data_IF_436690064577
#
_entry.id   IF_436690064577
#
_cell.length_a   1.000
_cell.length_b   1.000
_cell.length_c   1.000
_cell.angle_alpha   90.00
_cell.angle_beta   90.00
_cell.angle_gamma   90.00
#
_symmetry.space_group_name_H-M   'P 1'
#
loop_
_entity.id
_entity.type
_entity.pdbx_description
1 polymer ?
#
# COMPACT_ATOMS: atom_id res chain seq x y z
N UNK A 1 10.82 6.42 25.86
CA UNK A 1 11.09 6.59 24.50
C UNK A 1 10.63 8.00 24.76
N UNK A 2 12.28 8.65 24.26
CA UNK A 2 11.54 10.17 24.07
C UNK A 2 10.08 10.58 22.75
N UNK A 3 9.40 11.84 23.67
CA UNK A 3 7.85 11.82 22.48
C UNK A 3 8.54 12.35 21.94
N UNK A 4 8.16 12.06 19.98
CA UNK A 4 8.63 12.25 19.17
C UNK A 4 7.96 14.25 19.19
N UNK A 5 8.97 14.98 18.53
CA UNK A 5 8.55 16.14 18.28
C UNK A 5 7.16 16.29 17.53
N UNK A 6 5.81 16.93 17.91
CA UNK A 6 4.48 16.79 16.90
C UNK A 6 4.85 17.61 15.73
N UNK A 7 5.80 18.41 15.96
CA UNK A 7 6.26 19.54 14.55
C UNK A 7 7.11 18.92 13.82
N UNK A 8 7.67 18.02 14.22
CA UNK A 8 8.89 17.41 13.22
C UNK A 8 8.01 15.68 12.80
N UNK A 9 7.26 15.32 13.22
CA UNK A 9 6.20 14.55 13.10
C UNK A 9 5.32 15.27 11.81
N UNK A 10 4.65 16.43 11.65
CA UNK A 10 3.89 16.71 11.33
C UNK A 10 4.45 16.99 9.69
N UNK A 11 5.86 17.89 9.72
CA UNK A 11 6.48 18.11 8.57
C UNK A 11 6.40 17.21 7.96
N UNK A 12 7.73 16.07 8.77
CA UNK A 12 7.66 14.84 7.77
C UNK A 12 6.33 14.23 6.97
N UNK A 13 5.40 14.10 7.63
CA UNK A 13 3.79 13.91 6.78
C UNK A 13 4.06 14.70 6.05
N UNK A 14 3.50 15.52 6.38
CA UNK A 14 3.34 16.56 4.95
C UNK A 14 4.15 16.80 3.73
N UNK A 15 5.32 16.61 3.78
CA UNK A 15 6.19 16.46 2.67
C UNK A 15 6.34 15.43 2.17
N UNK A 16 5.76 14.16 2.90
CA UNK A 16 5.65 12.87 2.06
C UNK A 16 4.25 13.14 1.49
N UNK A 17 3.16 13.72 1.90
CA UNK A 17 2.02 14.06 0.87
C UNK A 17 2.17 14.60 -0.37
N UNK A 18 3.36 15.94 -0.33
CA UNK A 18 3.17 16.80 -1.21
C UNK A 18 3.99 15.93 -2.21
N UNK A 19 5.26 15.08 -2.03
CA UNK A 19 5.40 14.39 -2.49
C UNK A 19 4.79 13.35 -3.51
N UNK A 20 3.67 12.49 -2.69
CA UNK A 20 2.73 11.57 -3.03
C UNK A 20 1.67 12.22 -3.92
N UNK A 21 1.60 13.69 -4.02
CA UNK A 21 0.54 14.40 -5.22
C UNK A 21 1.86 14.90 -6.10
N UNK A 22 2.65 15.07 -6.16
CA UNK A 22 3.76 15.30 -7.42
C UNK A 22 4.19 14.35 -8.50
N UNK A 23 4.36 12.96 -7.43
CA UNK A 23 4.83 12.07 -7.94
C UNK A 23 4.26 11.17 -9.49
N UNK A 24 2.68 11.59 -9.60
CA UNK A 24 1.89 11.07 -10.49
C UNK A 24 1.91 12.19 -11.74
N UNK A 25 1.51 13.23 -11.04
CA UNK A 25 2.09 14.56 -12.19
C UNK A 25 3.62 14.28 -13.23
N UNK A 26 4.18 13.78 -13.02
CA UNK A 26 5.38 13.48 -13.71
C UNK A 26 5.72 12.19 -14.23
N UNK A 27 4.92 11.16 -13.43
CA UNK A 27 5.24 9.24 -14.01
C UNK A 27 3.67 9.12 -15.01
N UNK A 28 2.30 9.87 -14.53
CA UNK A 28 1.13 9.47 -15.33
C UNK A 28 1.54 9.58 -16.94
N UNK A 29 2.21 11.07 -17.17
CA UNK A 29 2.30 11.76 -18.61
C UNK A 29 3.48 10.95 -19.59
N UNK A 30 4.45 10.10 -18.50
CA UNK A 30 5.44 8.92 -19.16
C UNK A 30 4.74 7.93 -19.38
N UNK A 31 4.39 7.28 -18.86
CA UNK A 31 3.39 5.83 -18.58
C UNK A 31 2.28 5.84 -19.60
N UNK A 32 1.35 6.83 -19.38
CA UNK A 32 0.73 7.29 -20.22
C UNK A 32 1.17 6.89 -22.16
N UNK A 33 1.90 7.82 -22.10
CA UNK A 33 2.87 7.77 -23.52
C UNK A 33 3.43 6.61 -23.89
N UNK A 34 3.84 5.71 -23.17
CA UNK A 34 4.68 4.11 -23.16
C UNK A 34 4.20 3.32 -23.35
N UNK A 35 2.72 2.96 -22.45
CA UNK A 35 1.96 1.89 -22.43
C UNK A 35 0.71 2.10 -23.00
N UNK A 36 0.47 3.20 -23.49
CA UNK A 36 -0.61 3.62 -24.47
C UNK A 36 -2.02 3.61 -23.23
N UNK A 37 -3.39 3.83 -24.13
CA UNK A 37 -4.24 3.86 -23.63
C UNK A 37 -5.13 2.75 -22.80
N UNK A 38 -4.81 1.19 -23.71
CA UNK A 38 -5.18 0.05 -23.81
C UNK A 38 -4.32 -0.26 -22.73
N UNK A 39 -3.04 -0.16 -22.51
CA UNK A 39 -1.91 -0.31 -20.97
C UNK A 39 -2.45 -0.19 -20.08
N UNK A 40 -2.76 1.14 -19.91
CA UNK A 40 -3.60 2.15 -18.79
C UNK A 40 -5.01 1.96 -18.38
N UNK A 41 -5.74 1.35 -19.21
CA UNK A 41 -6.86 0.89 -19.51
C UNK A 41 -6.99 -0.84 -18.30
N UNK A 42 -6.33 -1.61 -19.05
CA UNK A 42 -6.27 -2.66 -18.45
C UNK A 42 -5.57 -2.41 -17.02
N UNK A 43 -4.55 -2.15 -16.44
CA UNK A 43 -4.18 -1.36 -15.24
C UNK A 43 -5.15 -0.61 -14.38
N UNK A 44 -5.87 -0.11 -15.46
CA UNK A 44 -6.80 1.01 -14.44
C UNK A 44 -8.30 -0.08 -14.09
N UNK A 45 -8.60 -0.86 -14.89
CA UNK A 45 -9.66 -2.11 -14.81
C UNK A 45 -8.57 -3.15 -13.33
N UNK A 46 -7.93 -3.33 -14.12
CA UNK A 46 -7.78 -4.52 -13.03
C UNK A 46 -7.81 -4.22 -11.32
N UNK A 47 -6.91 -2.88 -11.44
CA UNK A 47 -6.59 -2.29 -9.99
C UNK A 47 -7.96 -1.87 -9.82
N UNK A 48 -8.93 -1.07 -10.38
CA UNK A 48 -10.06 -1.16 -9.53
C UNK A 48 -10.49 -2.59 -8.90
N UNK A 49 -11.33 -3.43 -9.34
CA UNK A 49 -11.35 -4.66 -9.29
C UNK A 49 -10.68 -4.90 -7.74
N UNK A 50 -9.10 -5.16 -7.79
CA UNK A 50 -8.53 -5.60 -6.26
C UNK A 50 -8.54 -4.58 -5.61
N UNK A 51 -9.10 -2.77 -5.67
CA UNK A 51 -8.80 -2.31 -4.64
C UNK A 51 -10.48 -2.19 -3.71
N UNK A 52 -11.47 -2.93 -4.60
CA UNK A 52 -12.73 -3.46 -3.67
C UNK A 52 -12.37 -4.13 -2.28
N UNK A 53 -11.84 -5.67 -2.90
CA UNK A 53 -11.01 -6.24 -2.00
C UNK A 53 -10.13 -6.08 -1.30
N UNK A 54 -8.99 -4.85 -1.63
CA UNK A 54 -8.20 -4.07 -0.24
C UNK A 54 -9.31 -3.66 0.47
N UNK A 55 -10.27 -2.63 0.29
CA UNK A 55 -10.77 -2.50 1.58
C UNK A 55 -12.02 -3.26 2.22
N UNK A 56 -12.13 -4.07 1.33
CA UNK A 56 -13.08 -5.00 2.47
C UNK A 56 -11.62 -5.60 3.72
N UNK A 57 -10.54 -6.11 2.78
CA UNK A 57 -9.25 -6.81 3.90
C UNK A 57 -8.53 -5.65 5.15
N UNK A 58 -9.53 -4.51 4.90
CA UNK A 58 -8.36 -3.27 5.78
C UNK A 58 -9.99 -2.70 6.33
N UNK A 59 -11.54 -3.06 6.40
CA UNK A 59 -12.46 -2.95 7.14
C UNK A 59 -12.50 -1.37 7.89
N UNK A 60 -11.60 -0.83 7.50
CA UNK A 60 -11.75 0.45 8.58
C UNK A 60 -10.64 0.20 9.87
N UNK A 61 -9.95 -0.18 10.07
CA UNK A 61 -9.49 -1.31 11.00
C UNK A 61 -8.15 -0.21 11.42
N UNK A 62 -7.62 0.60 9.97
CA UNK A 62 -6.96 1.58 10.35
C UNK A 62 -7.05 2.99 11.56
N UNK A 63 -8.55 3.24 10.95
CA UNK A 63 -9.17 4.48 11.94
C UNK A 63 -9.50 4.16 13.33
N UNK A 64 -9.63 2.82 13.19
CA UNK A 64 -10.27 2.10 14.69
C UNK A 64 -9.36 1.98 15.50
N UNK A 65 -8.11 1.47 14.94
CA UNK A 65 -6.94 1.02 15.94
C UNK A 65 -5.80 2.34 15.90
N UNK A 66 -6.36 3.63 14.69
CA UNK A 66 -5.59 4.67 15.45
C UNK A 66 -6.17 5.29 16.77
N UNK A 67 -7.16 5.23 16.59
CA UNK A 67 -8.48 5.83 17.75
C UNK A 67 -8.31 5.44 18.95
N UNK A 68 -8.05 3.76 19.18
CA UNK A 68 -8.09 2.87 20.26
C UNK A 68 -6.65 3.23 20.58
N UNK A 69 -5.38 3.08 20.07
CA UNK A 69 -3.96 3.11 20.55
C UNK A 69 -3.91 4.12 20.95
N UNK A 70 -4.16 5.13 20.54
CA UNK A 70 -3.17 6.39 20.96
C UNK A 70 -3.81 6.67 22.62
N UNK A 71 -5.24 5.77 23.33
CA UNK A 71 -5.97 5.89 24.32
C UNK A 71 -4.46 5.15 25.60
N UNK A 72 -4.93 3.59 24.64
CA UNK A 72 -3.69 2.71 25.33
C UNK A 72 -2.45 3.09 25.17
N UNK A 73 -1.73 3.96 24.66
CA UNK A 73 -0.10 3.91 24.30
C UNK A 73 0.66 3.66 24.89
N UNK A 74 0.40 3.87 26.70
CA UNK A 74 1.56 3.43 27.49
C UNK A 74 1.49 2.06 28.29
N UNK A 75 0.15 1.64 28.06
CA UNK A 75 -0.03 0.12 28.50
C UNK A 75 0.42 -0.96 27.55
N UNK A 76 1.87 -1.12 27.78
CA UNK A 76 2.88 -2.50 27.10
C UNK A 76 1.72 -3.41 26.64
N UNK A 77 1.09 -3.91 28.12
CA UNK A 77 0.46 -5.08 27.79
C UNK A 77 -1.32 -5.52 27.07
N UNK A 78 -1.87 -4.37 27.21
CA UNK A 78 -2.85 -4.00 26.17
C UNK A 78 -2.41 -3.62 25.19
N UNK A 79 -1.56 -3.24 24.66
CA UNK A 79 -1.24 -2.58 23.53
C UNK A 79 -0.98 -3.72 22.53
N UNK A 80 -0.19 -4.53 23.05
CA UNK A 80 0.84 -5.74 22.15
C UNK A 80 -0.87 -6.41 22.28
N UNK A 81 -1.88 -6.93 23.20
CA UNK A 81 -2.79 -7.59 23.07
C UNK A 81 -3.68 -6.72 21.96
N UNK A 82 -3.85 -5.80 21.63
CA UNK A 82 -4.58 -4.98 20.97
C UNK A 82 -4.10 -4.98 19.59
N UNK A 83 -2.66 -4.61 19.12
CA UNK A 83 -1.69 -5.33 18.08
C UNK A 83 -2.25 -6.37 17.19
N UNK A 84 -2.29 -7.60 18.22
CA UNK A 84 -2.26 -8.84 17.40
C UNK A 84 -3.48 -9.46 17.36
N UNK A 85 -5.18 -8.55 18.25
CA UNK A 85 -6.29 -8.69 17.49
C UNK A 85 -6.37 -8.01 16.22
N UNK A 86 -5.86 -6.98 15.93
CA UNK A 86 -6.07 -6.30 14.74
C UNK A 86 -5.47 -6.48 13.30
N UNK A 87 -4.11 -7.21 13.90
CA UNK A 87 -3.08 -8.26 12.88
C UNK A 87 -3.74 -8.92 12.30
N UNK A 88 -4.47 -10.25 13.59
CA UNK A 88 -5.28 -11.60 13.07
C UNK A 88 -6.50 -11.42 11.85
N UNK A 89 -7.17 -10.24 12.87
CA UNK A 89 -8.36 -10.21 12.01
C UNK A 89 -8.12 -9.76 10.30
N UNK A 90 -7.15 -8.42 9.99
CA UNK A 90 -6.64 -8.24 8.77
C UNK A 90 -6.10 -9.20 8.09
N UNK A 91 -5.21 -10.21 8.81
CA UNK A 91 -4.76 -11.11 7.98
C UNK A 91 -5.70 -12.04 7.45
N UNK A 92 -6.86 -12.74 8.19
CA UNK A 92 -7.93 -13.51 8.01
C UNK A 92 -8.73 -12.62 6.99
N UNK A 93 -9.34 -11.45 7.15
CA UNK A 93 -10.23 -10.55 6.10
C UNK A 93 -9.67 -10.67 4.74
N UNK A 94 -7.66 -10.85 4.55
CA UNK A 94 -7.18 -10.43 3.45
C UNK A 94 -6.90 -11.95 3.25
N UNK A 95 -6.61 -12.77 3.62
CA UNK A 95 -6.83 -14.41 3.11
C UNK A 95 -8.21 -14.88 2.45
N UNK A 96 -9.28 -14.26 3.24
CA UNK A 96 -10.60 -14.54 2.53
C UNK A 96 -10.41 -13.90 1.20
N UNK A 97 -10.45 -12.82 1.46
CA UNK A 97 -10.55 -11.57 -0.07
C UNK A 97 -9.19 -12.32 -1.08
N UNK A 98 -8.44 -12.64 -0.52
CA UNK A 98 -7.40 -13.70 -1.35
C UNK A 98 -7.87 -14.61 -1.89
N UNK A 99 -8.54 -15.71 -1.48
CA UNK A 99 -8.90 -17.00 -2.11
C UNK A 99 -10.03 -16.41 -2.78
N UNK A 100 -11.29 -14.91 -2.76
CA UNK A 100 -12.15 -14.89 -3.73
C UNK A 100 -12.08 -14.16 -4.72
N UNK A 101 -10.53 -13.31 -4.40
CA UNK A 101 -9.86 -12.46 -5.80
C UNK A 101 -9.51 -13.65 -6.97
N UNK A 102 -8.48 -14.27 -6.41
CA UNK A 102 -7.88 -15.77 -7.02
C UNK A 102 -9.24 -16.39 -7.64
N UNK A 103 -10.13 -16.68 -7.10
CA UNK A 103 -11.21 -17.36 -7.95
C UNK A 103 -11.95 -16.33 -9.27
N UNK A 104 -11.95 -15.02 -9.02
CA UNK A 104 -12.32 -14.10 -9.68
C UNK A 104 -11.13 -14.24 -11.06
N UNK A 105 -9.90 -14.11 -10.56
CA UNK A 105 -8.69 -13.67 -11.70
C UNK A 105 -8.81 -15.22 -12.60
N UNK A 106 -9.11 -16.37 -12.27
CA UNK A 106 -9.27 -17.45 -13.01
C UNK A 106 -10.84 -17.70 -13.91
N UNK A 107 -11.66 -17.20 -13.11
CA UNK A 107 -13.02 -17.62 -13.98
C UNK A 107 -13.40 -16.43 -14.86
N UNK A 108 -13.46 -14.84 -14.22
CA UNK A 108 -13.92 -14.09 -15.13
C UNK A 108 -13.19 -12.94 -15.12
N UNK A 109 -11.28 -13.23 -15.11
CA UNK A 109 -10.30 -12.02 -15.43
C UNK A 109 -10.23 -11.74 -16.85
N UNK A 110 -10.21 -11.00 -17.27
CA UNK A 110 -10.03 -10.89 -19.28
C UNK A 110 -8.18 -10.92 -18.80
N UNK A 111 -7.61 -10.38 -18.53
CA UNK A 111 -6.05 -10.27 -18.46
C UNK A 111 -5.88 -10.96 -17.05
N UNK A 112 -5.97 -12.07 -16.86
CA UNK A 112 -5.49 -13.11 -15.97
C UNK A 112 -3.97 -12.74 -15.36
N UNK A 113 -2.95 -12.47 -16.63
CA UNK A 113 -1.91 -12.27 -16.02
C UNK A 113 -1.32 -11.18 -15.30
N UNK A 114 -1.93 -9.92 -15.45
CA UNK A 114 -2.00 -8.33 -14.76
C UNK A 114 -2.45 -8.67 -13.71
N UNK A 115 -4.17 -8.98 -13.77
CA UNK A 115 -4.78 -9.11 -12.40
C UNK A 115 -4.21 -10.34 -11.39
N UNK A 116 -3.39 -11.62 -11.94
CA UNK A 116 -3.02 -11.97 -10.42
C UNK A 116 -1.78 -11.06 -10.12
N UNK A 117 -1.35 -10.23 -10.32
CA UNK A 117 -0.12 -9.61 -10.20
C UNK A 117 -0.81 -8.22 -8.79
N UNK A 118 -1.89 -7.80 -9.58
CA UNK A 118 -2.72 -6.98 -8.71
C UNK A 118 -3.27 -7.92 -6.99
N UNK A 119 -3.00 -8.83 -6.80
CA UNK A 119 -3.08 -9.41 -5.77
C UNK A 119 -2.08 -9.22 -4.52
N UNK A 120 -1.13 -9.23 -4.92
CA UNK A 120 0.05 -8.58 -4.25
C UNK A 120 -0.41 -7.87 -3.25
N UNK A 121 -1.58 -6.56 -3.55
CA UNK A 121 -1.87 -5.61 -3.20
C UNK A 121 -2.90 -6.23 -1.37
N UNK A 122 -3.57 -7.80 -2.11
CA UNK A 122 -4.24 -7.69 -0.62
C UNK A 122 -2.77 -8.19 0.38
N UNK A 123 -1.75 -9.36 -0.49
CA UNK A 123 -0.43 -9.49 0.64
C UNK A 123 0.32 -8.37 1.81
N UNK A 124 -0.10 -7.15 0.37
CA UNK A 124 0.27 -5.64 1.26
C UNK A 124 -1.02 -5.36 2.37
N UNK A 125 -1.61 -5.59 2.48
CA UNK A 125 -2.77 -5.16 3.50
C UNK A 125 -2.23 -5.88 4.49
N UNK A 126 -2.03 -7.06 4.58
CA UNK A 126 -1.75 -8.55 5.56
C UNK A 126 -0.32 -7.78 5.84
N UNK A 127 0.43 -7.34 5.62
CA UNK A 127 2.19 -6.81 6.21
C UNK A 127 1.85 -5.67 6.74
N UNK A 128 0.96 -5.04 6.18
CA UNK A 128 0.67 -3.23 6.87
C UNK A 128 0.40 -3.07 7.90
N UNK A 129 1.47 -2.39 8.83
CA UNK A 129 1.80 -2.14 10.49
C UNK A 129 1.95 -0.68 10.39
N UNK A 130 1.25 0.16 9.56
CA UNK A 130 1.37 1.62 9.32
C UNK A 130 0.55 2.17 10.38
N UNK A 131 -0.70 1.39 10.75
CA UNK A 131 -2.58 1.73 11.29
C UNK A 131 -1.64 1.67 13.38
N UNK A 132 -0.38 0.80 13.41
CA UNK A 132 0.19 1.00 14.64
C UNK A 132 1.11 2.07 14.89
N UNK A 133 2.01 2.06 14.10
CA UNK A 133 2.68 4.01 14.31
C UNK A 133 2.00 4.59 14.10
N UNK A 134 0.67 4.98 13.20
CA UNK A 134 0.06 6.00 13.44
C UNK A 134 -0.66 6.03 14.35
N UNK A 135 -1.59 5.30 15.51
CA UNK A 135 -1.54 4.80 16.62
C UNK A 135 -0.71 5.70 17.77
N UNK A 136 0.74 4.98 17.87
CA UNK A 136 1.46 5.66 18.42
C UNK A 136 2.10 6.98 18.60
N UNK A 137 1.52 7.58 17.22
CA UNK A 137 2.08 9.18 16.68
C UNK A 137 3.57 9.09 16.43
N UNK A 138 4.15 7.89 15.44
CA UNK A 138 5.42 7.98 15.35
C UNK A 138 5.11 7.95 13.54
N UNK A 139 4.85 8.86 13.02
CA UNK A 139 4.49 9.16 11.90
C UNK A 139 5.94 9.53 11.12
N UNK A 140 7.03 9.79 11.88
CA UNK A 140 8.12 9.62 11.32
C UNK A 140 8.41 8.26 10.71
N UNK A 141 8.71 7.20 10.90
CA UNK A 141 8.94 6.38 10.55
C UNK A 141 7.89 6.26 9.12
N UNK A 142 6.79 6.23 9.18
CA UNK A 142 6.11 5.69 8.09
C UNK A 142 6.53 6.52 6.72
N UNK A 143 6.72 7.64 7.14
CA UNK A 143 6.65 9.04 6.04
C UNK A 143 8.49 8.67 5.32
N UNK A 144 9.36 8.51 5.94
CA UNK A 144 10.94 8.26 5.63
C UNK A 144 10.59 6.91 4.51
N UNK A 145 9.76 6.44 5.24
CA UNK A 145 10.37 4.55 4.21
C UNK A 145 9.60 5.01 3.21
N UNK A 146 8.33 5.59 3.39
CA UNK A 146 7.14 6.02 2.17
C UNK A 146 8.04 6.76 1.31
N UNK A 147 8.64 7.97 1.69
CA UNK A 147 9.40 8.83 0.81
C UNK A 147 10.85 7.59 -0.50
N UNK A 148 11.50 7.05 0.32
CA UNK A 148 12.44 6.18 -0.35
C UNK A 148 11.66 5.28 -1.30
N UNK A 149 10.74 4.78 -0.57
CA UNK A 149 10.12 3.61 -1.47
C UNK A 149 9.64 4.38 -2.90
N UNK A 150 8.73 5.47 -2.64
CA UNK A 150 8.57 6.32 -3.64
C UNK A 150 9.47 7.08 -4.84
N UNK A 151 10.33 7.40 -4.37
CA UNK A 151 11.54 7.54 -5.08
C UNK A 151 12.29 6.59 -5.92
N UNK A 152 12.44 5.01 -5.44
CA UNK A 152 12.98 4.22 -5.78
C UNK A 152 11.86 3.65 -7.11
N UNK A 153 10.59 3.44 -6.30
CA UNK A 153 9.66 2.89 -7.51
C UNK A 153 9.61 4.11 -8.59
N UNK A 154 9.66 5.65 -8.34
CA UNK A 154 9.83 6.54 -9.81
C UNK A 154 10.74 6.52 -10.57
N UNK A 155 12.15 5.90 -9.99
CA UNK A 155 13.50 5.77 -10.92
C UNK A 155 13.18 4.10 -11.26
N UNK A 156 12.55 3.09 -11.00
CA UNK A 156 12.24 2.04 -11.54
C UNK A 156 11.13 2.24 -12.53
N UNK A 157 10.23 3.13 -12.61
CA UNK A 157 9.30 3.27 -13.83
C UNK A 157 10.22 4.00 -15.08
N UNK A 158 11.33 4.88 -14.51
CA UNK A 158 11.72 5.45 -15.83
C UNK A 158 12.80 4.47 -16.33
N UNK A 159 13.41 3.74 -15.56
CA UNK A 159 14.29 2.96 -16.13
C UNK A 159 13.88 1.34 -17.14
N UNK A 160 12.90 0.86 -16.23
CA UNK A 160 12.49 -0.52 -16.54
C UNK A 160 11.08 -0.31 -17.50
N UNK A 161 10.21 0.36 -17.58
CA UNK A 161 8.70 0.39 -18.27
C UNK A 161 8.85 1.61 -19.95
N UNK A 162 9.71 0.95 -20.81
CA UNK A 162 9.90 1.41 -21.84
C UNK A 162 9.39 1.34 -23.01
N UNK A 163 8.04 0.11 -23.31
CA UNK A 163 7.11 -0.14 -24.35
C UNK A 163 6.00 -0.76 -23.69
N UNK A 164 4.98 -1.04 -24.63
CA UNK A 164 3.45 -1.44 -24.45
C UNK A 164 3.80 -2.91 -23.42
N UNK A 165 4.87 -3.62 -24.14
CA UNK A 165 5.07 -4.44 -23.03
C UNK A 165 5.18 -5.01 -21.93
N UNK A 166 6.27 -3.62 -21.45
CA UNK A 166 5.95 -3.67 -19.72
C UNK A 166 5.07 -3.04 -18.65
N UNK A 167 3.75 -3.22 -19.67
CA UNK A 167 2.70 -3.26 -18.41
C UNK A 167 2.80 -4.01 -16.94
N UNK A 168 3.23 -5.32 -17.50
CA UNK A 168 3.67 -6.21 -16.30
C UNK A 168 4.61 -5.51 -15.13
N UNK A 169 5.67 -5.47 -15.59
CA UNK A 169 6.33 -4.54 -14.88
C UNK A 169 6.15 -3.25 -14.25
N UNK A 170 4.89 -2.40 -14.92
CA UNK A 170 4.74 -1.67 -14.21
C UNK A 170 3.98 -1.47 -13.31
N UNK A 171 2.89 -2.89 -13.55
CA UNK A 171 2.16 -3.00 -12.18
C UNK A 171 2.73 -4.14 -11.27
N UNK A 172 3.92 -4.67 -11.54
CA UNK A 172 4.68 -5.51 -10.65
C UNK A 172 5.73 -4.31 -9.22
N UNK A 173 5.92 -3.26 -10.10
CA UNK A 173 6.77 -2.38 -9.57
C UNK A 173 5.59 -1.41 -8.44
N UNK A 174 4.48 -1.32 -8.99
CA UNK A 174 3.70 -0.59 -8.13
C UNK A 174 3.22 -1.66 -7.09
N UNK A 175 2.60 -2.76 -6.98
CA UNK A 175 2.47 -3.37 -6.21
C UNK A 175 3.58 -3.91 -5.04
N UNK A 176 4.81 -4.49 -5.69
CA UNK A 176 6.08 -5.07 -5.43
C UNK A 176 6.49 -3.90 -4.31
N UNK A 177 7.14 -2.71 -5.06
CA UNK A 177 7.86 -1.56 -4.12
C UNK A 177 6.53 -1.05 -2.59
N UNK A 178 5.67 -0.88 -3.07
CA UNK A 178 4.29 -0.90 -1.86
C UNK A 178 4.39 -2.26 -0.74
N UNK A 179 4.15 -3.79 -1.36
CA UNK A 179 4.81 -5.01 -0.39
C UNK A 179 6.05 -4.46 0.53
N UNK A 180 7.21 -4.02 -0.20
CA UNK A 180 8.55 -4.08 0.58
C UNK A 180 8.61 -3.50 1.24
N UNK A 181 7.52 -2.02 0.64
CA UNK A 181 7.87 -0.73 2.16
C UNK A 181 6.94 -1.14 3.38
N UNK A 182 5.97 -2.26 3.27
CA UNK A 182 4.68 -2.39 4.40
C UNK A 182 5.83 -3.65 5.03
N UNK A 183 6.65 -4.54 4.65
CA UNK A 183 7.15 -5.45 4.99
C UNK A 183 8.56 -4.98 6.01
N UNK A 184 8.41 -4.10 5.51
CA UNK A 184 10.85 -3.56 6.33
C UNK A 184 9.87 -2.38 7.06
N UNK A 185 8.45 -2.66 7.58
CA UNK A 185 8.70 -1.57 9.20
C UNK A 185 8.49 -2.61 10.12
N UNK A 186 8.40 -4.40 10.19
CA UNK A 186 8.32 -5.37 10.73
C UNK A 186 10.28 -5.48 11.62
#
# INVERSE_FOLDING_TARGET
MKEPSIKKNYLFNSSYQILSLIVPLITTPYVSRVLGAHGIGIYSYTFSIVSYFVLFSALGTSTYSNRNLSIIRDNIVERTKFFWNIFSLRAILASISLVIYFTYVIVLSENKFIAALQGIYLIDIMMDITWFFQGMENFKIIAIRNYVIKLVNVIFIFTVVKDESDLWWYVLGLAGWSLLANISMW
#
